data_IF_163277472112
#
_entry.id   IF_163277472112
#
_cell.length_a   1.000
_cell.length_b   1.000
_cell.length_c   1.000
_cell.angle_alpha   90.00
_cell.angle_beta   90.00
_cell.angle_gamma   90.00
#
_symmetry.space_group_name_H-M   'P 1'
#
loop_
_entity.id
_entity.type
_entity.pdbx_description
1 polymer ?
#
# COMPACT_ATOMS: atom_id res chain seq x y z
N UNK A 1 -23.00 -17.39 6.36
CA UNK A 1 -22.15 -16.06 6.00
C UNK A 1 -20.35 -16.45 6.14
N UNK A 2 -19.81 -16.34 5.23
CA UNK A 2 -18.67 -16.75 5.32
C UNK A 2 -17.87 -15.16 5.61
N UNK A 3 -16.61 -14.87 6.76
CA UNK A 3 -15.78 -13.98 7.15
C UNK A 3 -14.83 -14.17 6.32
N UNK A 4 -14.24 -13.11 5.13
CA UNK A 4 -13.25 -12.89 4.47
C UNK A 4 -12.53 -11.62 4.84
N UNK A 5 -11.57 -11.73 5.49
CA UNK A 5 -10.09 -10.93 5.62
C UNK A 5 -9.85 -10.38 4.75
N UNK A 6 -9.78 -8.72 4.57
CA UNK A 6 -8.78 -8.56 3.52
C UNK A 6 -7.32 -7.94 4.36
N UNK A 7 -6.38 -8.30 3.64
CA UNK A 7 -4.92 -8.14 4.21
C UNK A 7 -4.07 -7.32 3.27
N UNK A 8 -4.27 -5.96 4.02
CA UNK A 8 -2.83 -5.00 2.64
C UNK A 8 -1.65 -5.25 3.37
N UNK A 9 -0.62 -5.29 2.19
CA UNK A 9 0.96 -5.75 1.95
C UNK A 9 1.23 -4.71 1.48
N UNK A 10 2.48 -4.15 1.80
CA UNK A 10 3.38 -3.59 0.90
C UNK A 10 4.92 -4.22 0.85
N UNK A 11 4.81 -3.88 -0.15
CA UNK A 11 6.61 -4.85 -0.78
C UNK A 11 7.58 -3.77 -0.57
N UNK A 12 9.06 -4.42 0.03
CA UNK A 12 10.19 -3.61 0.11
C UNK A 12 10.80 -3.06 -1.32
N UNK A 13 9.97 -3.81 -2.00
CA UNK A 13 10.38 -2.89 -3.74
C UNK A 13 10.13 -1.36 -4.32
N UNK A 14 10.60 -0.71 -4.39
CA UNK A 14 10.40 0.69 -5.12
C UNK A 14 10.07 0.53 -6.30
N UNK A 15 9.35 0.97 -7.05
CA UNK A 15 8.59 0.87 -8.56
C UNK A 15 8.92 2.54 -9.21
N UNK A 16 10.50 2.56 -9.73
CA UNK A 16 10.48 4.07 -10.74
C UNK A 16 9.70 4.07 -12.45
N UNK A 17 9.11 5.04 -12.56
CA UNK A 17 8.32 5.24 -13.92
C UNK A 17 9.33 5.77 -14.76
N UNK A 18 9.65 5.43 -15.59
CA UNK A 18 11.53 6.37 -16.73
C UNK A 18 11.10 7.63 -17.11
N UNK A 19 8.85 8.30 -17.02
CA UNK A 19 9.01 9.73 -17.16
C UNK A 19 9.77 10.78 -16.87
N UNK A 20 10.05 10.17 -15.55
CA UNK A 20 10.45 11.57 -14.37
C UNK A 20 11.37 10.42 -13.03
N UNK A 21 11.90 11.48 -12.35
CA UNK A 21 12.48 11.02 -10.82
C UNK A 21 11.62 10.51 -9.96
N UNK A 22 10.52 9.99 -10.47
CA UNK A 22 9.67 9.44 -9.08
C UNK A 22 9.46 8.01 -9.23
N UNK A 23 10.12 7.75 -7.52
CA UNK A 23 9.38 6.58 -7.20
C UNK A 23 8.42 6.35 -6.33
N UNK A 24 8.01 5.03 -6.33
CA UNK A 24 6.60 4.63 -5.73
C UNK A 24 6.65 3.67 -4.50
N UNK A 25 5.96 3.43 -3.74
CA UNK A 25 5.65 2.13 -3.25
C UNK A 25 4.61 1.29 -3.48
N UNK A 26 4.31 0.20 -4.14
CA UNK A 26 3.21 -0.33 -4.32
C UNK A 26 2.84 -0.63 -3.08
N UNK A 27 1.69 -0.61 -3.00
CA UNK A 27 0.86 -1.42 -2.17
C UNK A 27 -0.44 -2.21 -2.48
N UNK A 28 -0.27 -3.59 -1.44
CA UNK A 28 -1.61 -4.53 -2.19
C UNK A 28 -2.11 -5.11 -1.38
N UNK A 29 -3.56 -5.65 -1.86
CA UNK A 29 -4.11 -6.01 -0.93
C UNK A 29 -4.98 -7.61 -1.27
N UNK A 30 -4.68 -8.07 -0.44
CA UNK A 30 -5.08 -9.54 -0.37
C UNK A 30 -6.42 -10.29 0.44
N UNK A 31 -7.14 -10.95 -0.29
CA UNK A 31 -8.72 -11.36 0.47
C UNK A 31 -7.83 -12.70 0.63
N UNK A 32 -7.80 -12.80 2.44
CA UNK A 32 -7.22 -13.62 3.56
C UNK A 32 -7.73 -14.99 3.38
N UNK A 33 -9.21 -14.83 3.23
CA UNK A 33 -9.87 -16.28 2.86
C UNK A 33 -9.20 -16.83 1.43
N UNK A 34 -8.30 -16.76 1.48
CA UNK A 34 -7.67 -18.27 0.53
C UNK A 34 -6.87 -18.77 0.50
N UNK A 35 -6.77 -20.09 0.35
CA UNK A 35 -6.58 -21.25 0.84
C UNK A 35 -5.12 -21.32 -0.10
N UNK A 36 -4.10 -21.63 0.71
CA UNK A 36 -2.20 -21.69 0.24
C UNK A 36 -2.68 -22.35 -1.07
N UNK A 37 -2.94 -23.44 -1.37
CA UNK A 37 -3.15 -23.94 -2.84
C UNK A 37 -3.09 -22.99 -4.05
N UNK A 38 -3.92 -21.41 -3.98
CA UNK A 38 -4.17 -20.42 -4.79
C UNK A 38 -2.64 -19.39 -4.55
N UNK A 39 -2.10 -19.20 -3.33
CA UNK A 39 -0.94 -18.64 -3.23
C UNK A 39 0.00 -19.02 -4.21
N UNK A 40 0.47 -20.22 -4.40
CA UNK A 40 1.60 -20.81 -4.81
C UNK A 40 0.70 -21.46 -6.40
N UNK A 41 -0.34 -22.01 -6.97
CA UNK A 41 -0.96 -21.64 -8.42
C UNK A 41 -1.09 -21.20 -8.72
N UNK A 42 -1.46 -19.62 -8.59
CA UNK A 42 -1.95 -18.69 -9.94
C UNK A 42 -2.11 -17.22 -9.45
N UNK A 43 -1.66 -16.98 -8.15
CA UNK A 43 -1.45 -15.13 -7.93
C UNK A 43 -2.70 -14.34 -8.04
N UNK A 44 -3.99 -15.15 -7.84
CA UNK A 44 -5.52 -14.79 -7.93
C UNK A 44 -5.78 -14.15 -6.91
N UNK A 45 -5.16 -13.94 -5.77
CA UNK A 45 -5.77 -13.68 -4.73
C UNK A 45 -5.28 -11.88 -4.32
N UNK A 46 -4.12 -11.95 -4.80
CA UNK A 46 -3.57 -10.78 -4.60
C UNK A 46 -3.77 -9.49 -5.69
N UNK A 47 -4.34 -8.21 -5.10
CA UNK A 47 -4.33 -6.57 -6.57
C UNK A 47 -4.02 -5.70 -6.12
N UNK A 48 -3.59 -5.14 -6.86
CA UNK A 48 -3.03 -4.35 -6.21
C UNK A 48 -3.88 -2.79 -5.58
N UNK A 49 -3.35 -2.30 -4.91
CA UNK A 49 -4.17 -1.23 -4.36
C UNK A 49 -4.16 0.39 -4.97
N UNK A 50 -2.74 0.32 -5.45
CA UNK A 50 -2.03 1.72 -5.52
C UNK A 50 -0.77 2.21 -5.40
N UNK A 51 -0.56 3.00 -5.79
CA UNK A 51 0.90 3.55 -5.62
C UNK A 51 0.92 4.54 -4.58
N UNK A 52 2.08 4.54 -3.17
CA UNK A 52 2.80 5.65 -2.79
C UNK A 52 3.32 6.46 -2.87
N UNK A 53 3.73 8.04 -3.13
CA UNK A 53 4.19 8.80 -3.49
C UNK A 53 5.48 8.41 -2.84
N UNK A 54 6.71 8.09 -3.02
CA UNK A 54 7.87 8.84 -1.97
C UNK A 54 8.60 10.00 -2.51
N UNK A 55 8.55 10.92 -1.46
CA UNK A 55 8.93 12.55 -1.65
C UNK A 55 10.34 12.36 -1.64
N UNK A 56 10.97 12.64 -2.60
CA UNK A 56 12.62 12.74 -2.61
C UNK A 56 12.67 14.45 -2.66
N UNK A 57 13.78 14.60 -2.01
CA UNK A 57 14.34 16.07 -1.54
C UNK A 57 15.34 16.58 -2.44
N UNK A 58 15.18 17.79 -3.31
CA UNK A 58 16.02 18.63 -4.19
C UNK A 58 17.42 18.49 -3.50
N UNK A 59 17.80 18.37 -2.47
CA UNK A 59 19.20 18.30 -1.54
C UNK A 59 19.28 17.15 -0.81
N UNK A 60 20.19 16.41 -1.23
CA UNK A 60 20.17 15.25 -0.18
C UNK A 60 20.79 15.36 1.17
N UNK A 61 20.99 16.53 1.61
CA UNK A 61 21.57 16.86 2.56
C UNK A 61 20.46 16.95 3.91
N UNK A 62 19.17 16.91 3.25
CA UNK A 62 17.80 17.16 3.60
C UNK A 62 17.13 15.66 3.67
N UNK A 63 17.83 15.02 3.10
CA UNK A 63 16.96 13.40 3.31
C UNK A 63 17.05 12.44 4.78
N UNK A 64 18.08 13.32 5.66
CA UNK A 64 17.95 12.69 6.92
C UNK A 64 17.62 13.61 7.80
N UNK A 65 17.23 15.07 7.67
CA UNK A 65 16.25 15.74 8.31
C UNK A 65 14.87 14.97 9.04
N UNK A 66 14.91 15.56 10.65
CA UNK A 66 13.81 15.00 11.44
C UNK A 66 12.58 15.30 11.12
N UNK A 67 12.32 16.67 10.53
CA UNK A 67 11.28 16.92 9.71
C UNK A 67 10.72 16.97 8.49
N UNK A 68 12.01 16.32 7.53
CA UNK A 68 11.41 15.76 6.15
C UNK A 68 11.39 14.61 6.91
N UNK A 69 11.79 13.57 7.21
CA UNK A 69 11.38 12.00 8.20
C UNK A 69 10.15 12.25 8.55
N UNK A 70 9.86 12.96 9.01
CA UNK A 70 8.49 13.64 10.16
C UNK A 70 7.36 13.51 8.79
N UNK A 71 8.02 14.52 8.21
CA UNK A 71 6.30 14.39 6.98
C UNK A 71 7.20 13.50 6.23
N UNK A 72 7.35 12.78 5.71
CA UNK A 72 7.72 11.35 4.96
C UNK A 72 6.64 10.22 6.01
N UNK A 73 7.26 10.06 6.82
CA UNK A 73 6.00 9.36 7.53
C UNK A 73 5.18 9.86 7.91
N UNK A 74 4.25 11.03 8.03
CA UNK A 74 2.94 11.54 7.96
C UNK A 74 2.10 11.38 6.41
N UNK A 75 3.06 11.46 5.73
CA UNK A 75 2.35 11.39 3.99
C UNK A 75 2.52 9.89 3.72
N UNK A 76 3.23 9.39 4.50
CA UNK A 76 2.50 7.65 4.12
C UNK A 76 1.93 6.82 4.71
N UNK A 77 1.59 7.63 5.82
CA UNK A 77 0.38 7.06 6.96
C UNK A 77 -1.03 7.79 6.60
N UNK A 78 -0.95 9.27 5.92
CA UNK A 78 -2.48 9.84 5.81
C UNK A 78 -2.93 9.21 4.26
N UNK A 79 -1.32 8.66 2.94
CA UNK A 79 -2.31 8.30 2.01
C UNK A 79 -2.42 6.77 2.31
N UNK A 80 -2.00 6.07 3.15
CA UNK A 80 -2.26 4.84 3.96
C UNK A 80 -3.73 4.76 3.98
N UNK A 81 -4.12 6.12 5.03
CA UNK A 81 -5.35 5.76 5.55
C UNK A 81 -6.47 6.49 4.32
N UNK A 82 -6.21 7.56 3.80
CA UNK A 82 -7.01 7.68 2.76
C UNK A 82 -7.55 5.99 1.58
N UNK A 83 -6.40 5.53 1.06
CA UNK A 83 -6.88 4.18 0.89
C UNK A 83 -7.26 3.70 1.42
N UNK A 84 -7.22 3.28 2.40
CA UNK A 84 -8.19 2.20 3.55
C UNK A 84 -9.56 2.81 4.09
N UNK A 85 -9.51 4.41 3.83
CA UNK A 85 -11.14 4.96 4.02
C UNK A 85 -12.56 4.54 3.07
N UNK A 86 -11.97 4.46 1.94
CA UNK A 86 -12.76 3.32 0.86
C UNK A 86 -13.23 2.02 0.95
N UNK A 87 -12.36 1.26 1.96
CA UNK A 87 -12.62 -0.72 1.96
C UNK A 87 -13.26 0.16 3.61
N UNK A 88 -12.98 0.68 4.49
CA UNK A 88 -13.79 0.60 5.33
C UNK A 88 -15.23 0.32 5.83
N UNK A 89 -16.56 0.76 4.77
CA UNK A 89 -17.41 0.62 5.22
C UNK A 89 -17.92 -0.75 4.81
N UNK A 90 -16.91 -1.55 3.70
CA UNK A 90 -17.09 -2.97 3.68
C UNK A 90 -16.81 -3.85 4.71
N UNK A 91 -15.75 -3.32 5.51
CA UNK A 91 -15.71 -4.30 6.48
C UNK A 91 -16.33 -3.91 7.78
N UNK A 92 -16.70 -2.87 7.73
CA UNK A 92 -17.66 -2.24 9.33
C UNK A 92 -18.72 -3.30 9.34
N UNK A 93 -19.62 -3.53 7.74
CA UNK A 93 -20.86 -4.24 7.66
C UNK A 93 -20.66 -5.04 6.86
N UNK A 94 -20.66 -6.04 7.40
CA UNK A 94 -21.14 -7.44 6.71
C UNK A 94 -22.36 -7.72 5.73
N UNK A 95 -22.55 -7.44 4.41
CA UNK A 95 -23.57 -7.91 3.09
C UNK A 95 -23.75 -9.32 3.70
N UNK A 96 -24.76 -9.42 4.44
CA UNK A 96 -25.22 -11.11 4.06
C UNK A 96 -26.28 -10.97 3.05
#
# INVERSE_FOLDING_TARGET
AMFVPIIPGSDKTVVSVATVNNEYWPLYITTGNVHSSAWCGHGQAVSLLGFLSVPKSRQQEFEADPDFCNFHQYLFHTSLATALETIKPTISTPKV
#
